data_IF_678887096669
#
_entry.id   IF_678887096669
#
_cell.length_a   1.000
_cell.length_b   1.000
_cell.length_c   1.000
_cell.angle_alpha   90.00
_cell.angle_beta   90.00
_cell.angle_gamma   90.00
#
_symmetry.space_group_name_H-M   'P 1'
#
loop_
_entity.id
_entity.type
_entity.pdbx_description
1 polymer ?
#
# COMPACT_ATOMS: atom_id res chain seq x y z
N UNK A 1 -27.86 1.17 -28.69
CA UNK A 1 -27.32 2.32 -28.12
C UNK A 1 -25.34 2.35 -27.84
N UNK A 2 -24.55 2.45 -28.89
CA UNK A 2 -23.33 1.94 -28.70
C UNK A 2 -22.58 2.54 -27.44
N UNK A 3 -22.34 1.37 -26.55
CA UNK A 3 -20.55 1.54 -25.91
C UNK A 3 -19.85 2.37 -26.22
N UNK A 4 -20.14 3.68 -26.00
CA UNK A 4 -18.60 4.71 -26.39
C UNK A 4 -17.33 3.87 -25.90
N UNK A 5 -16.36 3.37 -26.36
CA UNK A 5 -14.99 2.94 -26.52
C UNK A 5 -14.80 4.12 -25.08
N UNK A 6 -14.18 3.44 -24.00
CA UNK A 6 -13.50 4.40 -23.40
C UNK A 6 -12.14 4.52 -23.20
N UNK A 7 -12.10 5.69 -23.62
CA UNK A 7 -11.13 6.26 -24.72
C UNK A 7 -10.01 5.98 -23.61
N UNK A 8 -8.74 5.11 -24.21
CA UNK A 8 -7.53 4.86 -23.44
C UNK A 8 -6.35 6.18 -23.48
N UNK A 9 -6.58 7.11 -22.37
CA UNK A 9 -5.77 8.26 -22.70
C UNK A 9 -4.08 7.62 -23.11
N UNK A 10 -3.61 6.39 -22.55
CA UNK A 10 -2.38 5.80 -22.76
C UNK A 10 -1.55 6.44 -21.74
N UNK A 11 -2.28 6.54 -20.71
CA UNK A 11 -1.56 6.40 -19.16
C UNK A 11 -1.93 5.26 -18.52
N UNK A 12 -1.21 5.11 -17.56
CA UNK A 12 -0.91 3.31 -17.08
C UNK A 12 0.28 3.60 -15.67
N UNK A 13 -0.47 3.43 -14.86
CA UNK A 13 -0.02 3.10 -13.35
C UNK A 13 1.09 1.28 -13.32
N UNK A 14 2.38 1.73 -13.31
CA UNK A 14 3.23 0.83 -13.57
C UNK A 14 3.54 0.03 -12.14
N UNK A 15 3.61 -1.52 -12.56
CA UNK A 15 4.00 -2.60 -11.45
C UNK A 15 4.97 -1.77 -10.20
N UNK A 16 4.42 -2.42 -9.02
CA UNK A 16 5.65 -2.01 -8.40
C UNK A 16 7.13 -2.57 -8.58
N UNK A 17 7.27 -3.32 -8.67
CA UNK A 17 8.74 -3.80 -9.39
C UNK A 17 9.06 -3.43 -10.31
N UNK A 18 8.32 -2.28 -11.08
CA UNK A 18 9.57 -1.74 -11.96
C UNK A 18 10.43 -0.69 -10.91
N UNK A 19 11.41 0.00 -12.28
CA UNK A 19 12.49 1.08 -11.32
C UNK A 19 12.27 2.34 -10.99
N UNK A 20 12.21 2.59 -9.60
CA UNK A 20 11.82 3.80 -9.48
C UNK A 20 13.12 4.61 -9.19
N UNK A 21 12.28 6.11 -9.13
CA UNK A 21 13.02 7.23 -8.88
C UNK A 21 13.22 7.51 -7.58
N UNK A 22 11.92 7.40 -6.57
CA UNK A 22 12.35 7.76 -4.67
C UNK A 22 11.40 6.36 -4.44
N UNK A 23 11.37 6.63 -3.02
CA UNK A 23 10.35 6.17 -2.44
C UNK A 23 9.91 7.43 -1.36
N UNK A 24 8.53 7.49 -1.37
CA UNK A 24 7.78 9.06 -0.74
C UNK A 24 7.30 7.84 1.10
N UNK A 25 7.72 8.56 2.39
CA UNK A 25 6.96 8.10 3.09
C UNK A 25 6.87 9.57 4.18
N UNK A 26 5.57 9.16 4.88
CA UNK A 26 5.10 10.53 6.09
C UNK A 26 5.59 10.00 7.23
N UNK A 27 6.14 10.96 8.08
CA UNK A 27 6.68 11.27 9.18
C UNK A 27 5.86 10.92 10.57
N UNK A 28 6.00 10.12 11.40
CA UNK A 28 4.81 9.90 12.08
C UNK A 28 4.84 11.11 13.17
N UNK A 29 3.83 12.35 13.69
CA UNK A 29 3.78 13.24 14.89
C UNK A 29 3.14 13.88 15.50
N UNK A 30 2.03 12.95 15.19
CA UNK A 30 0.47 12.69 16.18
C UNK A 30 0.68 12.31 17.59
N UNK A 31 1.63 12.75 18.40
CA UNK A 31 1.43 11.72 19.57
C UNK A 31 0.25 11.51 20.50
N UNK A 32 -1.03 11.83 20.52
CA UNK A 32 -2.46 11.89 20.82
C UNK A 32 -2.82 10.68 20.53
N UNK A 33 -2.60 10.24 19.11
CA UNK A 33 -2.94 9.71 17.95
C UNK A 33 -1.76 8.44 18.86
N UNK A 34 -0.99 8.17 18.88
CA UNK A 34 0.04 6.84 18.78
C UNK A 34 0.19 6.58 20.37
N UNK A 35 -0.04 7.43 21.50
CA UNK A 35 0.03 7.21 22.40
C UNK A 35 -1.37 7.23 23.34
N UNK A 36 -2.84 7.53 22.86
CA UNK A 36 -4.01 7.51 23.88
C UNK A 36 -4.48 6.62 23.00
N UNK A 37 -4.39 6.07 21.42
CA UNK A 37 -5.34 5.42 20.95
C UNK A 37 -4.55 4.05 20.46
N UNK A 38 -3.22 4.07 19.85
CA UNK A 38 -2.99 2.94 19.40
C UNK A 38 -1.71 2.31 20.86
N UNK A 39 -1.83 3.17 22.06
CA UNK A 39 -0.75 2.52 22.67
C UNK A 39 0.38 2.19 22.91
N UNK A 40 1.02 2.85 22.42
CA UNK A 40 2.52 2.85 21.56
C UNK A 40 3.22 4.35 21.61
N UNK A 41 4.30 4.44 22.56
CA UNK A 41 5.15 5.57 22.27
C UNK A 41 5.06 6.51 20.76
N UNK A 42 4.95 7.91 20.96
CA UNK A 42 5.31 8.61 19.16
C UNK A 42 6.83 8.13 19.01
N UNK A 43 7.64 8.19 20.17
CA UNK A 43 9.51 7.98 20.06
C UNK A 43 9.62 7.01 19.15
N UNK A 44 8.67 5.53 19.61
CA UNK A 44 9.22 4.35 19.63
C UNK A 44 8.56 4.17 18.09
N UNK A 45 7.62 4.45 18.10
CA UNK A 45 7.01 4.55 16.59
C UNK A 45 7.69 5.17 15.23
N UNK A 46 8.24 6.26 15.75
CA UNK A 46 9.41 7.29 14.85
C UNK A 46 10.64 6.64 14.91
N UNK A 47 11.30 5.64 15.57
CA UNK A 47 12.30 4.24 15.32
C UNK A 47 11.96 3.33 14.72
N UNK A 48 10.67 3.25 14.55
CA UNK A 48 10.22 1.99 13.34
C UNK A 48 9.97 2.73 11.99
N UNK A 49 9.64 3.91 11.89
CA UNK A 49 9.51 4.53 10.76
C UNK A 49 10.93 4.86 10.20
N UNK A 50 12.20 5.44 11.11
CA UNK A 50 13.43 5.95 10.79
C UNK A 50 14.43 4.27 10.20
N UNK A 51 13.92 2.97 10.78
CA UNK A 51 14.53 1.59 10.26
C UNK A 51 14.04 1.90 8.99
N UNK A 52 12.69 1.61 8.59
CA UNK A 52 12.18 1.07 7.52
C UNK A 52 12.91 2.96 6.21
N UNK A 53 12.88 3.46 6.61
CA UNK A 53 13.24 4.83 5.72
C UNK A 53 14.92 4.35 5.34
N UNK A 54 15.91 3.81 6.65
CA UNK A 54 16.83 3.64 6.51
C UNK A 54 17.23 2.26 5.52
N UNK A 55 16.61 1.18 5.62
CA UNK A 55 16.59 0.19 5.02
C UNK A 55 16.32 0.77 3.13
N UNK A 56 15.21 1.41 3.10
CA UNK A 56 14.96 1.74 1.39
C UNK A 56 16.20 2.38 0.74
N UNK A 57 16.27 3.39 1.92
CA UNK A 57 17.99 4.25 1.30
C UNK A 57 19.02 3.62 1.01
N UNK A 58 19.07 2.22 0.82
CA UNK A 58 20.55 1.52 0.92
C UNK A 58 20.01 1.16 -0.92
N UNK A 59 18.56 1.17 -1.56
CA UNK A 59 18.35 1.09 -2.64
C UNK A 59 18.22 2.51 -3.63
N UNK A 60 16.99 2.81 -2.97
CA UNK A 60 16.81 4.18 -3.84
C UNK A 60 16.54 5.34 -2.90
N UNK A 61 16.42 6.41 -3.77
CA UNK A 61 16.28 8.04 -2.52
C UNK A 61 14.85 7.49 -2.09
N UNK A 62 14.77 8.42 -0.80
CA UNK A 62 14.03 8.48 0.20
C UNK A 62 13.40 10.08 0.65
N UNK A 63 12.09 9.98 0.00
CA UNK A 63 11.51 11.61 0.22
C UNK A 63 11.09 11.23 1.68
N UNK A 64 10.81 11.71 2.53
CA UNK A 64 10.04 11.94 3.80
C UNK A 64 9.57 13.48 3.97
N UNK A 65 7.93 13.60 3.73
CA UNK A 65 7.13 14.35 3.99
C UNK A 65 7.03 14.35 5.34
N UNK A 66 7.26 15.86 6.35
CA UNK A 66 7.59 15.54 7.86
C UNK A 66 6.45 17.12 8.13
N UNK A 67 5.45 16.81 9.16
CA UNK A 67 4.78 17.94 9.83
C UNK A 67 6.05 19.08 9.78
N UNK A 68 6.05 20.01 10.21
CA UNK A 68 6.77 21.28 10.65
C UNK A 68 6.94 20.88 12.31
N UNK A 69 6.24 20.27 13.25
CA UNK A 69 6.02 20.66 14.02
C UNK A 69 7.28 19.00 14.69
N UNK A 70 7.39 17.85 13.79
CA UNK A 70 8.54 16.98 13.80
C UNK A 70 9.55 16.75 13.22
N UNK A 71 10.03 18.45 12.09
CA UNK A 71 11.46 18.30 11.63
C UNK A 71 12.15 18.07 12.34
N UNK A 72 12.34 18.35 13.88
CA UNK A 72 13.66 18.31 15.11
C UNK A 72 13.80 16.35 15.45
N UNK A 73 12.69 15.86 15.44
CA UNK A 73 12.42 14.40 15.51
C UNK A 73 12.92 13.61 14.45
N UNK A 74 12.93 14.23 13.20
CA UNK A 74 12.64 13.65 11.76
C UNK A 74 14.78 13.43 11.42
N UNK A 75 15.17 14.73 12.14
CA UNK A 75 16.31 15.06 11.67
C UNK A 75 17.68 14.40 12.67
N UNK A 76 16.60 14.07 13.74
CA UNK A 76 17.70 13.63 14.79
C UNK A 76 17.22 11.90 13.93
N UNK A 77 16.44 11.67 13.41
CA UNK A 77 16.52 9.44 13.72
C UNK A 77 16.51 9.70 12.09
N UNK A 78 16.79 10.32 11.01
CA UNK A 78 16.94 10.24 9.89
C UNK A 78 17.76 11.25 9.37
N UNK A 79 19.18 9.31 8.98
CA UNK A 79 19.83 10.28 8.28
C UNK A 79 19.92 11.35 7.06
N UNK A 80 21.41 11.71 6.64
CA UNK A 80 21.70 12.62 5.49
C UNK A 80 21.25 12.10 4.26
N UNK A 81 21.06 10.94 4.08
CA UNK A 81 20.49 10.07 3.21
C UNK A 81 18.89 10.24 2.79
N UNK A 82 17.93 10.36 3.91
CA UNK A 82 16.11 10.85 3.22
C UNK A 82 16.57 12.31 3.55
N UNK A 83 15.54 12.74 2.31
CA UNK A 83 15.03 13.80 1.71
C UNK A 83 13.99 14.50 2.86
N UNK A 84 14.08 15.47 3.72
CA UNK A 84 12.49 15.65 4.70
C UNK A 84 12.33 16.82 3.51
N UNK A 85 10.72 17.28 3.61
CA UNK A 85 10.06 17.98 3.13
C UNK A 85 8.96 18.99 4.05
N UNK A 86 9.30 19.75 4.29
CA UNK A 86 8.32 20.48 5.44
C UNK A 86 7.17 20.29 4.81
N UNK A 87 5.97 19.64 5.66
CA UNK A 87 4.39 20.04 4.70
C UNK A 87 3.61 19.34 6.40
N UNK A 88 2.23 20.53 6.52
CA UNK A 88 1.30 19.72 7.32
C UNK A 88 0.90 18.45 6.83
N UNK A 89 0.85 17.30 7.92
CA UNK A 89 -0.27 16.41 7.57
C UNK A 89 -0.86 15.90 8.40
N UNK A 90 -2.04 15.01 8.82
CA UNK A 90 -3.07 14.60 9.81
C UNK A 90 -2.00 13.21 10.20
N UNK A 91 -1.78 12.40 9.54
CA UNK A 91 -1.35 11.03 10.03
C UNK A 91 -0.24 10.50 8.97
N UNK A 92 0.41 9.31 9.13
CA UNK A 92 1.88 8.59 8.53
C UNK A 92 1.62 7.34 7.20
N UNK A 93 0.22 7.24 7.00
CA UNK A 93 0.01 6.14 5.74
C UNK A 93 0.42 6.84 4.38
N UNK A 94 1.37 7.26 3.96
CA UNK A 94 1.64 7.43 2.61
C UNK A 94 1.50 6.98 1.52
N UNK A 95 0.82 5.71 1.24
CA UNK A 95 0.42 4.71 0.93
C UNK A 95 -0.96 4.99 0.13
N UNK A 96 -1.83 5.49 1.29
CA UNK A 96 -3.46 5.93 0.73
C UNK A 96 -3.41 7.20 0.88
N UNK A 97 -2.95 8.06 1.35
CA UNK A 97 -2.69 9.69 0.99
C UNK A 97 -2.22 10.26 0.46
N UNK A 98 -1.14 9.40 -0.56
CA UNK A 98 -0.12 10.03 -1.37
C UNK A 98 -1.04 9.90 -3.10
N UNK A 99 0.03 9.87 -3.84
CA UNK A 99 -0.48 9.83 -5.35
C UNK A 99 0.08 8.56 -5.45
N UNK A 100 -1.36 8.50 -6.34
CA UNK A 100 -0.46 6.94 -7.41
C UNK A 100 0.08 7.40 -8.72
N UNK A 101 1.24 7.31 -8.73
CA UNK A 101 1.99 7.93 -10.06
C UNK A 101 1.85 7.20 -11.23
N UNK A 102 1.54 7.42 -12.51
CA UNK A 102 1.30 7.15 -13.74
C UNK A 102 1.96 7.72 -14.72
N UNK A 103 2.26 6.71 -16.18
CA UNK A 103 3.27 6.75 -17.10
C UNK A 103 2.04 7.29 -18.37
N UNK A 104 2.95 7.56 -19.09
CA UNK A 104 2.41 7.80 -20.27
C UNK A 104 3.89 7.40 -21.29
N UNK A 105 3.89 6.87 -22.44
CA UNK A 105 5.12 6.83 -23.30
C UNK A 105 5.43 8.02 -24.38
N UNK A 106 4.68 8.99 -24.69
CA UNK A 106 4.81 10.42 -24.59
C UNK A 106 4.89 11.21 -24.17
N UNK A 107 3.88 11.74 -23.09
CA UNK A 107 4.05 13.09 -22.24
C UNK A 107 4.56 12.73 -20.95
N UNK A 108 5.14 11.54 -20.26
CA UNK A 108 5.94 11.48 -19.09
C UNK A 108 5.50 10.93 -18.18
N UNK A 109 5.80 10.94 -16.92
CA UNK A 109 5.41 10.88 -15.41
C UNK A 109 4.21 12.04 -15.07
N UNK A 110 3.15 11.99 -14.79
CA UNK A 110 1.68 12.49 -13.73
C UNK A 110 1.87 11.50 -12.26
N UNK A 111 0.51 12.34 -11.59
CA UNK A 111 -0.05 11.42 -10.71
C UNK A 111 -1.53 11.50 -10.68
N UNK A 112 -2.45 10.91 -9.96
CA UNK A 112 -3.63 10.53 -9.82
C UNK A 112 -3.90 10.88 -8.36
N UNK A 113 -4.65 12.00 -7.97
CA UNK A 113 -4.84 12.70 -6.30
C UNK A 113 -6.55 11.81 -6.48
N UNK A 114 -6.45 11.17 -5.42
CA UNK A 114 -7.58 10.29 -4.92
C UNK A 114 -8.58 11.29 -3.93
N UNK A 115 -9.44 10.90 -4.18
CA UNK A 115 -10.65 12.06 -2.65
C UNK A 115 -10.25 10.75 -1.28
N UNK A 116 -8.72 11.33 -0.59
CA UNK A 116 -8.83 10.17 0.69
C UNK A 116 -9.80 11.12 1.46
N UNK A 117 -10.28 10.22 2.29
CA UNK A 117 -11.27 10.45 3.75
C UNK A 117 -10.48 9.77 4.61
N UNK A 118 -9.84 9.16 5.18
CA UNK A 118 -9.20 8.50 6.41
C UNK A 118 -9.76 7.14 6.47
N UNK A 119 -10.02 6.59 5.33
CA UNK A 119 -11.01 4.91 5.34
C UNK A 119 -12.20 5.33 5.67
N UNK A 120 -12.64 5.99 5.26
CA UNK A 120 -14.63 6.42 5.87
C UNK A 120 -14.76 7.25 7.24
N UNK A 121 -13.71 8.47 7.26
CA UNK A 121 -13.84 9.18 8.26
C UNK A 121 -13.39 8.75 9.56
N UNK A 122 -12.98 8.04 9.56
CA UNK A 122 -12.00 6.65 10.98
C UNK A 122 -10.96 8.01 11.71
N UNK A 123 -10.72 8.71 11.06
CA UNK A 123 -9.54 9.71 11.90
C UNK A 123 -9.89 10.93 11.08
N UNK A 124 -9.20 12.06 11.39
CA UNK A 124 -9.09 13.69 10.67
C UNK A 124 -7.71 13.52 10.11
N UNK A 125 -8.13 13.98 8.56
CA UNK A 125 -8.23 14.26 7.15
C UNK A 125 -7.67 15.34 7.03
N UNK A 126 -7.90 16.70 6.80
CA UNK A 126 -7.74 17.86 6.74
C UNK A 126 -6.67 18.37 5.35
N UNK A 127 -5.72 17.92 6.30
CA UNK A 127 -4.29 17.75 5.72
C UNK A 127 -4.04 17.00 4.44
N UNK A 128 -4.45 15.53 4.85
CA UNK A 128 -3.92 14.03 4.01
C UNK A 128 -5.09 14.32 2.91
N UNK A 129 -6.30 14.74 3.10
CA UNK A 129 -7.26 15.05 1.61
C UNK A 129 -5.94 15.49 0.36
N UNK A 130 -5.36 16.25 0.99
CA UNK A 130 -4.48 17.60 0.06
C UNK A 130 -3.11 16.58 -0.24
N UNK A 131 -2.61 15.97 0.64
CA UNK A 131 -1.55 15.13 0.53
C UNK A 131 -1.12 15.49 -1.10
N UNK A 132 -1.37 14.09 -1.88
CA UNK A 132 -0.86 13.59 -3.22
C UNK A 132 -0.81 14.54 -3.92
N UNK A 133 -1.87 15.57 -4.33
CA UNK A 133 -1.43 17.02 -5.02
C UNK A 133 -0.71 17.41 -4.48
N UNK A 134 -0.40 18.12 -3.31
CA UNK A 134 0.71 18.35 -2.75
C UNK A 134 2.00 18.11 -3.34
N UNK A 135 2.44 16.95 -3.13
CA UNK A 135 3.59 15.80 -3.33
C UNK A 135 3.60 16.60 -5.33
N UNK A 136 2.41 16.11 -5.82
CA UNK A 136 2.66 15.99 -7.27
C UNK A 136 2.69 17.42 -7.57
N UNK A 137 2.79 18.53 -6.58
CA UNK A 137 2.85 19.74 -7.40
C UNK A 137 4.58 20.37 -6.74
N UNK A 138 4.63 19.96 -5.64
CA UNK A 138 6.18 20.01 -5.19
C UNK A 138 7.18 19.23 -6.15
N UNK A 139 6.70 18.30 -6.85
CA UNK A 139 7.49 17.43 -7.82
C UNK A 139 7.22 18.57 -9.09
N UNK A 140 6.44 18.95 -9.53
CA UNK A 140 6.34 19.68 -10.75
C UNK A 140 5.47 18.73 -11.56
N UNK A 141 4.64 17.92 -11.09
CA UNK A 141 3.95 17.11 -12.40
C UNK A 141 2.45 17.01 -12.45
N UNK A 142 2.21 16.79 -13.57
CA UNK A 142 0.85 16.69 -14.19
C UNK A 142 0.39 16.19 -12.69
N UNK A 143 -1.06 16.35 -12.18
CA UNK A 143 -2.03 15.91 -11.37
C UNK A 143 -3.47 15.92 -11.70
N UNK A 144 -4.17 14.48 -11.80
CA UNK A 144 -5.21 14.36 -12.19
C UNK A 144 -5.91 14.15 -10.79
N UNK A 145 -6.45 14.94 -10.71
CA UNK A 145 -7.79 14.26 -9.16
C UNK A 145 -9.11 14.00 -9.43
N UNK A 146 -9.47 12.97 -8.78
CA UNK A 146 -10.53 11.77 -9.05
C UNK A 146 -11.18 12.06 -8.52
N UNK A 147 -12.41 12.25 -8.38
CA UNK A 147 -13.61 12.48 -6.75
C UNK A 147 -14.03 10.91 -6.66
N UNK A 148 -13.64 9.96 -7.15
CA UNK A 148 -13.79 8.31 -6.39
C UNK A 148 -12.77 8.72 -5.04
N UNK A 149 -13.27 7.72 -3.85
CA UNK A 149 -12.82 7.75 -2.46
C UNK A 149 -12.04 6.66 -2.81
N UNK A 150 -10.12 6.55 -2.82
CA UNK A 150 -9.61 5.79 -2.73
C UNK A 150 -8.43 6.23 -2.19
N UNK A 151 -7.40 4.85 -1.42
CA UNK A 151 -6.54 4.91 -1.54
C UNK A 151 -5.52 3.69 -2.07
N UNK A 152 -4.17 3.87 -2.11
CA UNK A 152 -2.98 3.10 -2.53
C UNK A 152 -3.08 1.71 -2.09
N UNK A 153 -3.35 1.68 -1.00
CA UNK A 153 -3.79 0.32 -0.27
C UNK A 153 -4.61 -0.24 -0.42
N UNK A 154 -5.63 -0.27 -1.07
CA UNK A 154 -6.81 -0.75 -1.86
C UNK A 154 -6.17 -1.29 -3.42
N UNK A 155 -5.41 -1.19 -3.83
CA UNK A 155 -4.80 -0.83 -5.07
C UNK A 155 -3.44 -1.80 -5.60
N UNK A 156 -3.99 -3.33 -6.15
CA UNK A 156 -2.39 -3.47 -6.55
C UNK A 156 -2.28 -3.94 -7.97
N UNK A 157 -1.75 -3.47 -9.10
CA UNK A 157 -1.29 -3.57 -10.42
C UNK A 157 -0.29 -4.64 -11.20
N UNK A 158 -0.19 -5.34 -11.57
CA UNK A 158 0.63 -6.16 -12.72
C UNK A 158 1.08 -5.23 -13.59
N UNK A 159 0.65 -4.26 -13.80
CA UNK A 159 1.47 -3.00 -15.15
C UNK A 159 0.94 -4.00 -16.20
N UNK A 160 0.63 -4.83 -16.64
CA UNK A 160 0.35 -5.38 -17.83
C UNK A 160 -1.48 -5.43 -18.13
N UNK A 161 -2.41 -4.53 -17.28
CA UNK A 161 -3.81 -4.33 -17.57
C UNK A 161 -4.56 -5.07 -16.41
N UNK A 162 -3.95 -5.55 -15.10
CA UNK A 162 -4.55 -6.53 -14.61
C UNK A 162 -4.48 -5.65 -13.06
N UNK A 163 -5.83 -5.33 -12.27
CA UNK A 163 -6.07 -4.92 -11.10
C UNK A 163 -6.46 -5.85 -10.36
N UNK A 164 -5.87 -5.97 -8.99
CA UNK A 164 -6.86 -6.52 -7.84
C UNK A 164 -7.20 -5.75 -6.82
N UNK A 165 -8.29 -5.50 -6.26
CA UNK A 165 -8.98 -4.96 -5.09
C UNK A 165 -10.15 -5.53 -4.18
N UNK A 166 -10.31 -4.94 -3.54
CA UNK A 166 -11.39 -5.66 -2.49
C UNK A 166 -12.92 -4.72 -2.83
N UNK A 167 -14.40 -5.66 -2.51
CA UNK A 167 -15.44 -4.96 -2.68
C UNK A 167 -15.76 -4.29 -1.55
N UNK A 168 -15.52 -4.82 -0.27
CA UNK A 168 -15.32 -3.94 0.79
C UNK A 168 -15.03 -2.79 1.30
N UNK A 169 -13.85 -2.63 0.51
CA UNK A 169 -13.35 -1.08 0.10
C UNK A 169 -13.96 -0.20 -0.56
N UNK A 170 -14.02 -0.42 -1.67
CA UNK A 170 -14.62 0.23 -3.10
C UNK A 170 -15.51 0.58 -3.14
N UNK A 171 -16.61 -0.39 -2.75
CA UNK A 171 -18.28 0.00 -2.51
C UNK A 171 -18.77 0.12 -1.45
N UNK A 172 -17.58 0.31 -0.62
CA UNK A 172 -17.94 0.68 0.77
C UNK A 172 -19.33 2.05 0.97
N UNK A 173 -20.37 2.00 1.25
CA UNK A 173 -20.69 3.31 1.47
C UNK A 173 -20.15 4.32 2.19
N UNK A 174 -18.99 4.44 2.97
CA UNK A 174 -18.25 4.91 3.24
C UNK A 174 -16.95 5.57 2.89
N UNK A 175 -16.76 4.90 1.49
CA UNK A 175 -16.05 5.72 0.79
C UNK A 175 -16.95 6.12 -0.93
N UNK A 176 -17.66 5.68 -1.24
CA UNK A 176 -18.33 5.81 -2.68
C UNK A 176 -19.95 5.12 -2.84
N UNK A 177 -20.59 6.20 -1.78
CA UNK A 177 -22.29 5.97 -1.98
C UNK A 177 -22.75 5.93 -2.99
N UNK A 178 -23.21 4.81 -3.40
CA UNK A 178 -24.00 4.63 -5.10
C UNK A 178 -23.11 4.64 -5.81
N UNK A 179 -21.93 4.71 -5.98
CA UNK A 179 -20.94 3.93 -7.13
C UNK A 179 -21.08 2.58 -7.66
N UNK A 180 -21.00 2.20 -9.14
CA UNK A 180 -21.29 0.77 -8.85
C UNK A 180 -19.61 0.61 -9.56
N UNK A 181 -19.78 -0.87 -9.55
CA UNK A 181 -18.06 -1.44 -10.56
C UNK A 181 -17.84 -1.07 -11.43
N UNK A 182 -18.74 -0.86 -12.60
CA UNK A 182 -18.82 -0.44 -13.48
C UNK A 182 -18.17 0.67 -14.01
N UNK A 183 -18.59 1.85 -12.82
CA UNK A 183 -18.07 3.16 -12.55
C UNK A 183 -16.56 3.13 -12.32
N UNK A 184 -16.08 2.31 -11.58
CA UNK A 184 -14.63 2.07 -11.12
C UNK A 184 -13.89 1.79 -12.06
N UNK A 185 -14.50 0.76 -12.84
CA UNK A 185 -13.71 -0.33 -13.61
C UNK A 185 -13.11 1.09 -15.12
N UNK A 186 -14.18 1.69 -15.15
CA UNK A 186 -14.11 2.79 -16.16
C UNK A 186 -13.31 3.84 -15.56
N UNK A 187 -13.18 4.40 -14.61
CA UNK A 187 -12.13 5.12 -13.95
C UNK A 187 -10.40 4.30 -14.39
N UNK A 188 -10.56 3.07 -14.11
CA UNK A 188 -9.30 2.00 -13.65
C UNK A 188 -9.07 2.03 -14.94
N UNK A 189 -9.91 1.44 -16.27
CA UNK A 189 -9.21 1.79 -17.97
C UNK A 189 -8.74 2.87 -18.21
N UNK A 190 -9.33 3.84 -17.78
CA UNK A 190 -9.16 5.58 -18.43
C UNK A 190 -7.65 5.84 -17.95
N UNK A 191 -7.75 5.62 -16.49
CA UNK A 191 -6.75 6.57 -15.90
C UNK A 191 -4.92 5.61 -14.94
N UNK A 192 -5.45 3.99 -15.12
CA UNK A 192 -4.39 3.20 -14.65
C UNK A 192 -4.07 2.39 -15.83
N UNK A 193 -5.18 2.66 -16.70
CA UNK A 193 -4.51 1.79 -18.04
C UNK A 193 -4.87 0.21 -17.81
N UNK A 194 -6.06 0.10 -16.87
CA UNK A 194 -6.18 -1.40 -16.82
C UNK A 194 -7.54 -1.72 -17.75
N UNK A 195 -7.41 -3.25 -18.02
CA UNK A 195 -7.98 -3.98 -18.72
C UNK A 195 -9.20 -5.07 -18.11
N UNK A 196 -8.74 -5.33 -16.78
CA UNK A 196 -9.43 -6.34 -15.85
C UNK A 196 -9.25 -6.25 -14.48
N UNK A 197 -10.53 -6.12 -14.06
CA UNK A 197 -10.72 -5.61 -12.62
C UNK A 197 -10.67 -7.28 -11.96
N UNK A 198 -10.19 -7.80 -10.80
CA UNK A 198 -10.17 -8.74 -10.14
C UNK A 198 -10.82 -8.13 -8.88
N UNK A 199 -12.38 -8.63 -8.29
CA UNK A 199 -12.53 -7.97 -7.35
C UNK A 199 -12.78 -9.44 -6.06
N UNK A 200 -11.97 -9.13 -5.36
CA UNK A 200 -12.36 -9.66 -4.18
C UNK A 200 -13.16 -9.50 -2.80
N UNK A 201 -13.63 -10.30 -2.14
CA UNK A 201 -14.45 -9.82 -1.13
C UNK A 201 -13.66 -8.67 0.18
N UNK A 202 -12.78 -9.17 0.29
CA UNK A 202 -11.98 -7.63 1.58
C UNK A 202 -12.84 -8.55 2.81
N UNK A 203 -12.87 -8.01 3.30
CA UNK A 203 -13.46 -7.80 4.86
C UNK A 203 -15.03 -7.38 4.32
N UNK A 204 -16.08 -7.72 4.00
CA UNK A 204 -17.37 -7.44 4.07
C UNK A 204 -17.82 -7.01 5.50
N UNK A 205 -17.67 -7.79 6.41
CA UNK A 205 -18.32 -7.69 7.82
C UNK A 205 -17.31 -7.04 8.65
N UNK A 206 -16.09 -6.56 8.43
CA UNK A 206 -15.85 -5.71 9.11
C UNK A 206 -15.01 -6.72 10.86
N UNK A 207 -14.52 -7.82 10.27
CA UNK A 207 -13.96 -8.65 11.48
C UNK A 207 -13.15 -8.92 11.62
N UNK A 208 -12.17 -9.06 10.94
CA UNK A 208 -10.81 -9.19 10.83
C UNK A 208 -10.50 -8.12 12.03
N UNK A 209 -10.93 -6.63 12.30
CA UNK A 209 -9.91 -5.99 12.86
C UNK A 209 -9.25 -4.82 12.16
N UNK A 210 -9.19 -4.98 10.42
CA UNK A 210 -8.73 -4.12 9.66
C UNK A 210 -9.39 -2.16 10.07
N UNK A 211 -8.85 -1.42 10.01
CA UNK A 211 -8.98 -0.27 10.00
C UNK A 211 -9.20 -0.10 8.56
N UNK A 212 -9.11 -0.28 7.43
CA UNK A 212 -8.37 0.11 6.42
C UNK A 212 -10.19 -0.77 5.79
N UNK A 213 -10.95 -1.46 6.36
CA UNK A 213 -12.21 -2.08 5.44
C UNK A 213 -11.85 -3.44 4.82
N UNK A 214 -10.49 -3.97 5.02
CA UNK A 214 -9.63 -4.98 3.72
C UNK A 214 -9.43 -4.52 2.23
N UNK A 215 -8.19 -3.67 3.00
CA UNK A 215 -7.19 -3.25 2.10
C UNK A 215 -6.54 -4.22 1.68
N UNK A 216 -6.28 -4.23 -0.21
CA UNK A 216 -5.94 -5.47 -0.71
C UNK A 216 -4.28 -6.07 -0.26
N UNK A 217 -3.75 -4.92 -0.23
CA UNK A 217 -1.87 -4.88 0.28
C UNK A 217 -2.01 -5.60 1.72
N UNK A 218 -3.07 -5.93 2.43
CA UNK A 218 -3.14 -7.05 3.36
C UNK A 218 -3.34 -8.01 2.96
N UNK A 219 -3.68 -8.92 1.65
CA UNK A 219 -4.76 -9.90 1.25
C UNK A 219 -3.96 -10.46 0.42
N UNK A 220 -3.25 -10.02 -0.37
CA UNK A 220 -1.99 -10.46 -1.64
C UNK A 220 -1.16 -9.28 -2.38
N UNK A 221 -0.11 -9.85 -2.93
CA UNK A 221 0.63 -8.93 -3.52
C UNK A 221 1.08 -9.32 -4.92
N UNK A 222 1.24 -8.75 -5.98
CA UNK A 222 2.24 -9.63 -7.38
C UNK A 222 3.42 -9.02 -6.78
N UNK A 223 4.16 -11.02 -7.25
CA UNK A 223 5.37 -11.10 -6.81
C UNK A 223 5.82 -10.20 -8.52
N UNK A 224 5.55 -10.85 -9.65
CA UNK A 224 5.16 -10.88 -10.80
C UNK A 224 4.03 -11.25 -11.64
N UNK A 225 4.26 -10.65 -13.30
CA UNK A 225 3.31 -11.30 -13.72
C UNK A 225 2.76 -12.57 -13.74
N UNK A 226 1.38 -13.14 -13.71
CA UNK A 226 0.62 -14.32 -13.19
C UNK A 226 1.07 -15.10 -11.75
N UNK A 227 1.73 -14.45 -10.45
CA UNK A 227 2.06 -14.96 -9.63
C UNK A 227 1.88 -13.75 -8.44
N UNK A 228 1.20 -14.58 -7.72
CA UNK A 228 0.42 -13.77 -6.09
C UNK A 228 1.46 -14.53 -4.69
N UNK A 229 1.69 -13.43 -4.35
CA UNK A 229 2.15 -14.16 -2.70
C UNK A 229 0.57 -13.71 -1.84
N UNK A 230 -0.06 -14.50 -1.72
CA UNK A 230 -1.35 -14.43 -0.95
C UNK A 230 -1.15 -15.03 0.80
N UNK A 231 -1.76 -13.62 1.67
CA UNK A 231 -1.76 -13.81 3.20
C UNK A 231 -2.69 -15.55 3.40
N UNK A 232 -1.87 -15.85 4.88
CA UNK A 232 -2.11 -17.19 4.99
C UNK A 232 -2.20 -17.10 6.57
N UNK A 233 -3.08 -18.36 7.65
CA UNK A 233 -3.07 -18.08 8.75
C UNK A 233 -3.09 -19.88 9.22
N UNK A 234 -2.19 -19.89 9.70
CA UNK A 234 -2.55 -21.54 10.41
C UNK A 234 -3.27 -21.94 11.27
N UNK A 235 -4.13 -20.95 11.84
CA UNK A 235 -5.64 -21.06 12.42
C UNK A 235 -6.84 -21.53 11.54
N UNK A 236 -7.17 -22.66 11.26
CA UNK A 236 -8.13 -22.97 9.76
C UNK A 236 -9.68 -22.65 10.41
N UNK A 237 -9.63 -22.34 12.04
CA UNK A 237 -11.16 -22.33 12.42
C UNK A 237 -11.62 -20.76 12.67
N UNK A 238 -10.45 -19.78 12.82
CA UNK A 238 -10.99 -17.96 13.48
C UNK A 238 -11.99 -17.55 12.05
N UNK A 239 -12.56 -16.47 12.30
CA UNK A 239 -13.49 -16.00 11.24
C UNK A 239 -12.01 -15.24 10.39
N UNK A 240 -10.79 -14.79 10.64
CA UNK A 240 -9.92 -14.20 9.62
C UNK A 240 -9.74 -15.67 8.70
N UNK A 241 -9.67 -16.96 9.22
CA UNK A 241 -9.46 -17.94 8.42
C UNK A 241 -10.57 -18.05 7.18
N UNK A 242 -11.70 -17.81 7.76
CA UNK A 242 -13.11 -17.53 6.89
C UNK A 242 -12.71 -16.79 5.64
N UNK A 243 -12.12 -15.77 6.26
CA UNK A 243 -12.24 -14.27 5.43
C UNK A 243 -10.79 -14.73 4.31
N UNK A 244 -9.97 -14.96 4.75
CA UNK A 244 -8.60 -15.15 3.83
C UNK A 244 -9.03 -16.60 3.03
N UNK A 245 -9.80 -17.24 2.97
CA UNK A 245 -10.05 -18.36 2.34
C UNK A 245 -11.28 -17.84 0.67
N UNK A 246 -11.82 -17.65 1.56
CA UNK A 246 -12.71 -16.73 0.45
C UNK A 246 -11.82 -15.78 -0.87
N UNK A 247 -11.04 -14.73 -0.13
CA UNK A 247 -10.46 -13.97 -0.98
C UNK A 247 -9.33 -14.81 -2.00
N UNK A 248 -8.89 -15.89 -1.20
CA UNK A 248 -8.23 -17.32 -1.74
C UNK A 248 -8.64 -17.36 -3.41
N UNK A 249 -10.04 -17.54 -2.85
CA UNK A 249 -11.07 -17.99 -3.86
C UNK A 249 -11.12 -17.83 -5.10
N UNK A 250 -11.34 -16.71 -5.05
CA UNK A 250 -11.27 -15.65 -6.15
C UNK A 250 -10.05 -15.40 -6.83
N UNK A 251 -9.23 -15.62 -6.20
CA UNK A 251 -8.05 -15.56 -7.21
C UNK A 251 -7.70 -16.89 -7.71
N UNK A 252 -7.73 -18.24 -6.92
CA UNK A 252 -8.01 -19.40 -7.67
C UNK A 252 -8.65 -19.63 -8.93
N UNK A 253 -9.68 -18.65 -9.19
CA UNK A 253 -10.89 -18.73 -10.27
C UNK A 253 -10.35 -17.69 -11.31
N UNK A 254 -9.53 -17.13 -10.66
CA UNK A 254 -9.28 -15.83 -11.54
C UNK A 254 -8.51 -15.93 -12.83
N UNK A 255 -8.08 -15.32 -13.75
CA UNK A 255 -7.08 -15.15 -14.89
C UNK A 255 -6.57 -13.71 -14.73
N UNK A 256 -5.42 -13.48 -15.03
CA UNK A 256 -5.36 -11.69 -15.32
C UNK A 256 -5.51 -11.19 -16.62
N UNK A 257 -5.41 -9.87 -17.19
CA UNK A 257 -5.78 -9.55 -18.44
C UNK A 257 -5.14 -9.93 -19.68
N UNK A 258 -4.03 -11.44 -19.24
CA UNK A 258 -3.10 -11.83 -20.09
C UNK A 258 -4.06 -13.12 -20.59
N UNK A 259 -5.08 -13.53 -19.52
CA UNK A 259 -5.70 -14.94 -19.65
C UNK A 259 -4.98 -15.51 -19.11
N UNK A 260 -3.43 -15.34 -18.18
CA UNK A 260 -3.01 -16.45 -17.51
C UNK A 260 -3.57 -16.75 -15.75
N UNK A 261 -3.64 -17.87 -15.54
CA UNK A 261 -4.14 -18.22 -14.13
C UNK A 261 -2.87 -17.92 -13.11
N UNK A 262 -3.57 -17.51 -11.90
CA UNK A 262 -2.62 -17.40 -10.86
C UNK A 262 -1.92 -18.26 -10.48
N UNK A 263 -0.58 -18.60 -10.28
CA UNK A 263 0.22 -19.10 -9.30
C UNK A 263 0.42 -17.96 -7.80
N UNK A 264 -0.27 -19.28 -6.92
CA UNK A 264 -0.67 -18.74 -5.34
C UNK A 264 0.77 -19.22 -4.42
N UNK A 265 1.24 -18.00 -4.03
CA UNK A 265 2.30 -18.54 -3.13
C UNK A 265 1.81 -17.97 -1.72
N UNK A 266 1.76 -18.79 -0.67
CA UNK A 266 0.85 -18.65 0.67
C UNK A 266 2.53 -17.83 1.26
N UNK A 267 1.87 -17.09 2.22
CA UNK A 267 2.90 -16.05 3.60
C UNK A 267 1.75 -15.84 3.88
N UNK A 268 2.40 -16.94 5.46
CA UNK A 268 1.89 -17.32 6.61
C UNK A 268 2.01 -16.00 7.54
N UNK A 269 1.28 -15.54 8.59
CA UNK A 269 1.01 -14.31 8.59
C UNK A 269 1.93 -14.40 10.56
N UNK A 270 2.32 -13.02 10.59
CA UNK A 270 3.10 -13.44 12.66
C UNK A 270 2.22 -13.74 13.67
N UNK A 271 1.14 -14.11 13.61
CA UNK A 271 0.74 -14.98 14.71
C UNK A 271 0.74 -14.42 16.18
N UNK A 272 1.88 -15.22 16.36
CA UNK A 272 2.74 -15.07 17.70
C UNK A 272 3.10 -13.63 18.14
N UNK A 273 3.30 -12.82 17.01
CA UNK A 273 3.95 -11.81 17.75
C UNK A 273 2.94 -10.48 17.81
N UNK A 274 1.62 -10.98 17.44
CA UNK A 274 0.35 -9.83 17.80
C UNK A 274 0.54 -9.79 19.28
N UNK A 275 0.48 -8.50 19.31
CA UNK A 275 -0.23 -7.95 20.98
C UNK A 275 -1.15 -7.88 21.02
N UNK A 276 -1.99 -9.06 22.02
CA UNK A 276 -3.32 -8.78 21.91
C UNK A 276 -3.80 -7.79 23.32
N UNK A 277 -3.43 -7.00 23.90
CA UNK A 277 -3.78 -5.90 24.29
C UNK A 277 -3.83 -4.98 23.69
N UNK A 278 -3.31 -4.93 22.67
CA UNK A 278 -3.38 -3.75 21.77
C UNK A 278 -4.83 -3.42 20.67
N UNK A 279 -5.36 -2.67 20.58
CA UNK A 279 -6.64 -2.67 19.24
C UNK A 279 -7.00 -2.85 18.65
N UNK A 280 -5.83 -2.81 17.52
CA UNK A 280 -5.55 -3.51 16.43
C UNK A 280 -4.02 -3.61 16.15
N UNK A 281 -3.02 -4.60 15.33
CA UNK A 281 -2.16 -5.17 14.80
C UNK A 281 -1.90 -5.92 13.73
N UNK A 282 -1.02 -5.14 12.89
CA UNK A 282 -0.49 -5.69 11.46
C UNK A 282 0.50 -6.99 12.07
N UNK A 283 0.32 -8.11 11.48
CA UNK A 283 1.09 -9.03 12.01
C UNK A 283 0.84 -9.82 10.26
N UNK A 284 0.29 -9.28 8.96
CA UNK A 284 0.80 -10.02 8.11
C UNK A 284 2.41 -9.63 6.99
N UNK A 285 2.77 -10.69 6.81
CA UNK A 285 3.93 -10.10 5.95
C UNK A 285 3.85 -10.05 4.48
N UNK A 286 2.19 -9.66 4.45
CA UNK A 286 1.88 -9.56 2.84
C UNK A 286 2.21 -8.10 3.12
N UNK A 287 2.33 -6.94 3.82
CA UNK A 287 2.31 -5.77 3.83
C UNK A 287 3.97 -4.91 3.85
N UNK A 288 4.77 -5.92 2.76
CA UNK A 288 6.35 -5.49 2.55
C UNK A 288 5.90 -4.88 1.27
N UNK A 289 7.38 -4.07 1.61
CA UNK A 289 7.49 -2.85 0.07
C UNK A 289 8.53 -3.59 -1.07
N UNK A 290 8.42 -3.64 -2.11
CA UNK A 290 8.92 -3.56 -3.33
C UNK A 290 10.49 -2.25 -3.67
N UNK A 291 11.29 -2.28 -3.02
CA UNK A 291 12.33 -1.27 -3.49
C UNK A 291 13.44 -2.03 -4.74
N UNK A 292 13.71 -0.75 -5.45
CA UNK A 292 14.80 -1.19 -6.59
C UNK A 292 15.79 -2.74 -6.86
N UNK A 293 16.18 -2.82 -5.56
CA UNK A 293 17.00 -4.35 -5.07
C UNK A 293 17.00 -4.83 -3.83
N UNK A 294 15.64 -4.45 -3.48
CA UNK A 294 15.00 -5.12 -2.23
C UNK A 294 13.75 -5.42 -1.84
N UNK A 295 13.35 -6.05 -0.93
CA UNK A 295 12.16 -6.43 -0.17
C UNK A 295 12.58 -6.11 0.86
N UNK A 296 11.81 -5.18 1.09
CA UNK A 296 11.55 -4.15 2.56
C UNK A 296 10.52 -5.27 3.69
N UNK A 297 10.72 -6.28 4.18
CA UNK A 297 9.81 -7.17 4.69
C UNK A 297 9.32 -6.72 6.18
N UNK A 298 8.27 -6.36 6.63
CA UNK A 298 7.97 -6.17 8.47
C UNK A 298 8.84 -7.57 9.25
N UNK A 299 8.99 -7.40 10.10
CA UNK A 299 9.54 -8.15 11.60
C UNK A 299 9.33 -7.80 12.43
N UNK A 300 9.41 -8.90 13.20
CA UNK A 300 8.57 -9.19 14.83
C UNK A 300 9.46 -9.75 15.50
N UNK A 301 10.62 -9.97 15.38
CA UNK A 301 11.35 -10.94 16.31
C UNK A 301 11.22 -11.93 16.57
N UNK A 302 10.67 -13.21 15.48
CA UNK A 302 9.77 -14.27 15.54
C UNK A 302 10.52 -14.97 14.75
N UNK A 303 10.26 -16.98 15.12
CA UNK A 303 10.65 -17.38 14.63
C UNK A 303 9.96 -17.41 12.74
N UNK A 304 9.04 -17.17 12.90
CA UNK A 304 8.42 -16.89 11.37
C UNK A 304 8.66 -15.96 10.63
N UNK A 305 9.67 -15.08 10.84
CA UNK A 305 9.74 -13.80 10.24
C UNK A 305 11.06 -14.61 9.22
N UNK A 306 12.20 -15.76 9.97
CA UNK A 306 12.70 -16.24 8.67
C UNK A 306 12.17 -17.03 7.92
N UNK A 307 11.54 -17.77 7.87
CA UNK A 307 10.37 -18.62 7.17
C UNK A 307 9.54 -17.48 6.10
N UNK A 308 9.27 -16.36 6.33
CA UNK A 308 8.34 -14.91 5.58
C UNK A 308 9.69 -14.89 4.61
N UNK A 309 10.69 -14.73 5.48
CA UNK A 309 11.94 -14.38 4.31
C UNK A 309 12.38 -15.02 3.34
N UNK A 310 12.15 -16.52 3.70
CA UNK A 310 12.46 -17.80 2.64
C UNK A 310 12.01 -17.51 1.29
N UNK A 311 10.42 -17.42 1.71
CA UNK A 311 9.17 -17.77 0.93
C UNK A 311 9.01 -16.19 0.16
N UNK A 312 9.61 -14.78 0.36
CA UNK A 312 10.04 -13.60 0.18
C UNK A 312 11.22 -13.93 -1.00
N UNK A 313 12.35 -14.81 -0.52
CA UNK A 313 13.64 -14.69 -1.10
C UNK A 313 13.34 -16.02 -2.82
N UNK A 314 12.22 -16.68 -2.53
CA UNK A 314 11.70 -17.52 -3.98
C UNK A 314 11.33 -16.44 -4.71
N UNK A 315 10.45 -15.91 -3.68
CA UNK A 315 9.27 -15.40 -5.20
C UNK A 315 10.25 -13.67 -5.50
N UNK A 316 11.00 -13.88 -5.45
CA UNK A 316 11.61 -12.15 -5.76
C UNK A 316 13.78 -12.77 -5.04
N UNK A 317 14.01 -13.26 -6.42
CA UNK A 317 14.95 -14.13 -6.55
C UNK A 317 15.99 -13.19 -6.89
N UNK A 318 15.89 -12.08 -7.93
CA UNK A 318 17.38 -10.99 -7.89
C UNK A 318 16.90 -9.57 -6.93
N UNK A 319 16.60 -9.97 -5.69
CA UNK A 319 16.22 -8.74 -4.84
C UNK A 319 16.70 -9.84 -2.99
N UNK A 320 17.35 -8.58 -2.64
CA UNK A 320 17.57 -8.65 -1.54
C UNK A 320 16.44 -8.69 -0.25
N UNK A 321 16.29 -9.58 0.74
CA UNK A 321 14.95 -9.76 1.17
C UNK A 321 16.20 -8.78 2.82
N UNK A 322 15.37 -7.70 3.20
CA UNK A 322 15.91 -6.93 4.29
C UNK A 322 14.32 -6.78 4.95
N UNK A 323 15.08 -7.24 6.22
CA UNK A 323 13.60 -7.97 7.37
C UNK A 323 14.15 -6.14 8.47
N UNK A 324 12.96 -5.57 8.50
CA UNK A 324 12.54 -4.61 9.47
C UNK A 324 11.96 -4.68 10.52
N UNK A 325 12.22 -4.65 11.67
CA UNK A 325 11.27 -4.70 12.98
C UNK A 325 10.64 -3.64 13.22
N UNK A 326 8.91 -3.56 12.89
CA UNK A 326 8.04 -2.92 12.86
C UNK A 326 7.31 -2.80 14.21
N UNK A 327 7.29 -3.83 15.25
CA UNK A 327 6.33 -3.96 16.17
C UNK A 327 5.82 -2.80 16.50
N UNK A 328 5.70 -1.71 16.81
CA UNK A 328 5.18 -0.46 17.13
C UNK A 328 4.38 0.32 16.39
N UNK A 329 5.69 0.59 14.78
CA UNK A 329 4.28 0.84 14.00
C UNK A 329 3.01 -0.25 13.99
N UNK A 330 3.54 -1.06 13.99
CA UNK A 330 2.09 -2.34 13.99
C UNK A 330 0.82 -1.91 14.56
N UNK A 331 1.34 -1.62 15.49
CA UNK A 331 -0.18 -0.84 16.87
C UNK A 331 -1.06 -0.12 15.66
N UNK A 332 -0.46 0.29 14.62
CA UNK A 332 -1.40 1.46 13.81
C UNK A 332 -2.30 0.48 12.84
N UNK A 333 -2.08 -0.63 13.09
CA UNK A 333 -3.15 -1.48 11.77
C UNK A 333 -2.28 -1.55 10.85
N UNK A 334 -1.31 -0.64 10.25
CA UNK A 334 -0.73 -1.20 9.22
C UNK A 334 0.88 -1.59 8.53
N UNK A 335 1.40 -2.37 8.19
CA UNK A 335 2.86 -2.23 7.80
C UNK A 335 3.85 -1.65 7.04
N UNK A 336 5.11 -2.24 6.25
CA UNK A 336 5.90 -1.35 5.64
C UNK A 336 5.22 -0.71 4.43
N UNK A 337 4.12 -1.58 3.96
CA UNK A 337 3.47 -0.96 2.67
C UNK A 337 2.87 0.11 2.22
N UNK A 338 2.20 0.09 3.40
CA UNK A 338 0.85 1.21 4.12
C UNK A 338 1.81 2.55 4.37
N UNK A 339 2.82 2.44 4.60
CA UNK A 339 3.95 4.05 4.75
C UNK A 339 4.81 4.23 3.59
N UNK A 340 4.72 3.60 2.68
CA UNK A 340 5.63 3.47 1.68
C UNK A 340 4.68 4.38 -0.11
N UNK A 341 5.43 4.82 -0.66
CA UNK A 341 4.44 5.27 -1.88
C UNK A 341 5.84 5.43 -2.72
N UNK A 342 5.74 4.17 -3.87
CA UNK A 342 6.35 3.98 -4.74
C UNK A 342 6.55 5.26 -6.22
N UNK A 343 7.55 6.19 -6.07
CA UNK A 343 7.80 6.83 -7.69
C UNK A 343 8.81 6.37 -8.84
N UNK A 344 7.74 5.73 -9.73
CA UNK A 344 8.35 5.24 -10.77
C UNK A 344 9.74 5.98 -11.71
N UNK A 345 10.71 5.52 -12.44
CA UNK A 345 11.51 6.31 -13.03
C UNK A 345 10.94 5.97 -14.18
N UNK A 346 11.07 7.44 -15.26
CA UNK A 346 10.57 7.67 -16.50
C UNK A 346 11.75 7.95 -17.29
N UNK A 347 11.94 7.50 -18.38
CA UNK A 347 11.05 6.00 -18.74
C UNK A 347 11.15 4.76 -18.29
N UNK A 348 10.03 4.20 -18.21
CA UNK A 348 10.07 2.76 -17.50
C UNK A 348 10.92 1.85 -18.76
N UNK A 349 12.42 1.21 -18.04
CA UNK A 349 13.25 0.63 -18.60
C UNK A 349 12.25 -0.72 -18.37
N UNK A 350 12.24 -1.93 -19.21
CA UNK A 350 11.52 -2.89 -18.99
C UNK A 350 11.40 -3.92 -18.59
#
# INVERSE_FOLDING_TARGET
MQMDEVENLGWRMPAEWCRHAATWMVWPHNQALWENTWGVTLAQVQQDFARVATAIARFEPVKMVVDPSAVASAIALCGPRIELIPQAVNDSWCRDSGPSFICHPQQGLAGVSWRFNAWGAKSAHEWDESLARRVLNHLGLVCFGMPLSNEGGALHVDGEGTLITTESVLLNPNRNPGVTKADIEEVFARWLGIKKTIWLPGDPNYVTGDMTDGHVDGICAFARPGVLLVDATHDHSSVYAQVARENRRVLELATDAQGRRFELIELYEATEAVNTDAEVFCASYTNFYIANGAIIMPAYGIAADQVAANVLGQAFPDREIVPVRINHLAHGGGGVHCITQQQPAWPLKG
#
